data_IF_151568607971
#
_entry.id   IF_151568607971
#
_cell.length_a   1.000
_cell.length_b   1.000
_cell.length_c   1.000
_cell.angle_alpha   90.00
_cell.angle_beta   90.00
_cell.angle_gamma   90.00
#
_symmetry.space_group_name_H-M   'P 1'
#
loop_
_entity.id
_entity.type
_entity.pdbx_description
1 polymer ?
#
# COMPACT_ATOMS: atom_id res chain seq x y z
N UNK A 1 -0.91 -17.05 -8.56
CA UNK A 1 -1.33 -16.17 -7.47
C UNK A 1 -0.90 -15.02 -7.37
N UNK A 2 -1.36 -13.97 -7.27
CA UNK A 2 -0.75 -12.09 -7.41
C UNK A 2 0.27 -12.83 -5.61
N UNK A 3 0.70 -11.20 -6.02
CA UNK A 3 2.00 -11.10 -5.14
C UNK A 3 1.57 -10.25 -4.44
N UNK A 4 1.72 -10.53 -2.98
CA UNK A 4 1.23 -9.33 -1.90
C UNK A 4 2.33 -8.57 -2.12
N UNK A 5 1.97 -7.00 -2.57
CA UNK A 5 2.27 -5.55 -2.22
C UNK A 5 1.83 -4.57 -1.08
N UNK A 6 3.00 -4.06 -0.31
CA UNK A 6 2.39 -3.09 0.22
C UNK A 6 2.69 -1.34 0.13
N UNK A 7 1.94 -0.68 -0.25
CA UNK A 7 2.32 1.03 -0.34
C UNK A 7 1.91 1.45 0.85
N UNK A 8 3.68 2.49 1.35
CA UNK A 8 3.54 3.44 2.39
C UNK A 8 4.27 4.34 1.76
N UNK A 9 3.93 5.25 2.61
CA UNK A 9 4.19 7.25 2.11
C UNK A 9 3.90 7.85 3.45
N UNK A 10 4.95 8.22 3.33
CA UNK A 10 5.17 10.27 4.31
C UNK A 10 3.60 10.83 3.97
N UNK A 11 3.69 11.74 5.07
CA UNK A 11 2.65 12.77 3.98
C UNK A 11 2.50 13.68 2.88
N UNK A 12 4.34 13.94 3.22
CA UNK A 12 4.77 14.60 2.20
C UNK A 12 4.71 14.18 0.71
N UNK A 13 4.88 13.03 0.99
CA UNK A 13 5.37 12.18 0.17
C UNK A 13 4.01 11.58 -0.58
N UNK A 14 3.09 11.27 0.10
CA UNK A 14 1.64 11.20 -0.70
C UNK A 14 0.92 11.56 -2.24
N UNK A 15 1.24 12.85 -2.41
CA UNK A 15 1.08 13.34 -3.74
C UNK A 15 1.75 12.72 -4.78
N UNK A 16 3.02 12.01 -4.38
CA UNK A 16 4.17 11.47 -5.61
C UNK A 16 3.82 9.75 -5.41
N UNK A 17 3.50 9.31 -4.45
CA UNK A 17 2.69 8.30 -4.42
C UNK A 17 1.35 7.99 -5.21
N UNK A 18 0.67 8.91 -4.80
CA UNK A 18 -0.77 9.01 -5.99
C UNK A 18 0.07 8.65 -7.46
N UNK A 19 0.26 9.77 -7.90
CA UNK A 19 0.51 10.07 -9.05
C UNK A 19 1.87 8.59 -9.60
N UNK A 20 2.61 8.14 -8.90
CA UNK A 20 3.40 6.77 -9.16
C UNK A 20 2.43 5.54 -9.47
N UNK A 21 1.23 5.25 -8.53
CA UNK A 21 0.08 4.43 -8.44
C UNK A 21 -0.70 4.78 -9.58
N UNK A 22 -0.82 5.78 -9.93
CA UNK A 22 -1.96 5.90 -11.27
C UNK A 22 -1.64 6.00 -12.49
N UNK A 23 -0.16 6.36 -12.66
CA UNK A 23 0.73 5.85 -14.09
C UNK A 23 1.32 4.31 -13.99
N UNK A 24 1.13 3.50 -12.92
CA UNK A 24 1.42 2.19 -12.61
C UNK A 24 0.23 0.98 -12.66
N UNK A 25 -1.03 1.91 -12.56
CA UNK A 25 -2.06 1.05 -12.37
C UNK A 25 -2.61 0.01 -12.61
N UNK A 26 -2.47 -0.20 -14.26
CA UNK A 26 -2.44 -1.33 -14.86
C UNK A 26 -1.20 -2.64 -14.48
N UNK A 27 -0.66 -2.32 -13.99
CA UNK A 27 0.29 -3.08 -13.51
C UNK A 27 -0.20 -3.53 -11.57
N UNK A 28 -0.08 -2.28 -11.04
CA UNK A 28 -1.21 -2.65 -9.93
C UNK A 28 -2.07 -3.87 -9.66
N UNK A 29 -2.58 -3.51 -10.93
CA UNK A 29 -4.09 -5.49 -10.70
C UNK A 29 -3.32 -6.49 -10.63
N UNK A 30 -2.20 -6.47 -11.45
CA UNK A 30 -1.30 -7.81 -11.10
C UNK A 30 -1.32 -8.53 -9.66
N UNK A 31 -1.20 -7.15 -8.98
CA UNK A 31 -0.98 -7.61 -7.27
C UNK A 31 -2.22 -7.38 -6.18
N UNK A 32 -2.06 -8.12 -4.82
CA UNK A 32 -2.78 -7.80 -4.03
C UNK A 32 -2.42 -6.78 -3.10
N UNK A 33 -2.91 -5.74 -3.22
CA UNK A 33 -2.65 -4.41 -2.51
C UNK A 33 -2.53 -3.86 -1.31
N UNK A 34 -2.03 -3.42 -0.10
CA UNK A 34 -1.99 -3.62 0.83
C UNK A 34 -1.58 -1.80 1.64
N UNK A 35 -1.51 -0.98 1.99
CA UNK A 35 -1.42 -0.05 2.85
C UNK A 35 -1.13 0.73 4.19
N UNK A 36 -0.75 1.85 4.63
CA UNK A 36 -1.21 2.22 5.62
C UNK A 36 -2.33 2.93 5.40
N UNK A 37 -3.45 3.37 6.66
CA UNK A 37 -4.86 4.02 6.35
C UNK A 37 -4.96 5.07 4.92
N UNK A 38 -4.12 6.46 5.79
CA UNK A 38 -4.42 7.50 4.58
C UNK A 38 -4.01 7.30 3.42
N UNK A 39 -2.82 6.28 3.43
CA UNK A 39 -2.03 6.13 2.03
C UNK A 39 -3.16 5.28 1.19
N UNK A 40 -3.42 4.37 1.78
CA UNK A 40 -4.11 3.68 0.93
C UNK A 40 -5.85 3.36 0.55
N UNK A 41 -6.80 4.63 1.09
CA UNK A 41 -7.39 5.49 1.09
C UNK A 41 -7.22 6.37 -0.18
N UNK A 42 -6.16 7.35 -0.48
CA UNK A 42 -5.84 8.02 -1.25
C UNK A 42 -5.44 6.58 -2.83
N UNK A 43 -4.41 6.13 -2.87
CA UNK A 43 -4.51 5.17 -3.50
C UNK A 43 -5.59 4.93 -4.36
N UNK A 44 -6.69 4.04 -3.58
CA UNK A 44 -7.64 3.54 -3.60
C UNK A 44 -8.36 4.18 -4.41
N UNK A 45 -8.83 5.70 -4.33
CA UNK A 45 -9.71 6.63 -4.74
C UNK A 45 -8.76 6.70 -6.61
N UNK A 46 -7.85 6.63 -6.49
CA UNK A 46 -7.23 7.23 -7.70
C UNK A 46 -6.98 6.50 -8.59
N UNK A 47 -6.80 5.07 -8.19
CA UNK A 47 -6.79 3.63 -9.31
C UNK A 47 -8.18 2.83 -9.15
N UNK A 48 -9.03 2.54 -7.97
CA UNK A 48 -10.37 2.30 -8.66
C UNK A 48 -9.62 0.49 -8.09
N UNK A 49 -9.05 0.44 -7.73
CA UNK A 49 -8.72 -0.94 -7.46
C UNK A 49 -9.02 -0.93 -5.23
N UNK A 50 -9.16 -2.10 -4.70
CA UNK A 50 -9.45 -2.22 -3.81
C UNK A 50 -8.32 -2.29 -2.79
N UNK A 51 -7.71 -1.80 -1.57
CA UNK A 51 -6.47 -2.03 -0.79
C UNK A 51 -7.23 -1.94 0.35
N UNK A 52 -5.99 -3.58 0.86
CA UNK A 52 -6.30 -4.39 2.48
C UNK A 52 -5.77 -2.74 3.50
N UNK A 53 -6.40 -2.48 4.16
CA UNK A 53 -5.70 -1.11 4.79
C UNK A 53 -5.07 -1.99 6.19
N UNK A 54 -4.37 -1.36 6.79
CA UNK A 54 -3.65 -0.90 8.04
C UNK A 54 -3.68 -0.02 8.81
N UNK A 55 -3.94 0.44 9.77
CA UNK A 55 -3.88 1.38 10.74
C UNK A 55 -2.67 2.56 9.96
N UNK A 56 -2.82 4.03 10.31
CA UNK A 56 -2.06 4.45 10.38
C UNK A 56 -0.24 4.21 10.29
N UNK A 57 0.78 4.26 10.05
CA UNK A 57 1.80 4.52 10.72
C UNK A 57 1.92 4.70 12.04
N UNK A 58 2.30 6.08 12.67
CA UNK A 58 1.90 6.46 13.94
C UNK A 58 1.04 5.85 14.86
N UNK A 59 -0.14 5.07 14.50
CA UNK A 59 -1.31 4.25 15.35
C UNK A 59 -0.44 2.61 15.33
N UNK A 60 0.33 2.52 14.89
CA UNK A 60 1.04 1.07 14.70
C UNK A 60 0.86 0.60 13.86
N UNK A 61 0.72 0.98 12.39
CA UNK A 61 0.59 0.53 10.93
C UNK A 61 2.34 -0.03 10.23
N UNK A 62 2.81 0.74 10.78
CA UNK A 62 4.50 0.41 10.80
C UNK A 62 4.73 -0.80 11.11
N UNK A 63 4.09 -1.16 12.54
CA UNK A 63 4.83 -2.53 13.21
C UNK A 63 3.59 -3.48 12.71
N UNK A 64 2.58 -3.39 12.13
CA UNK A 64 1.51 -4.47 11.54
C UNK A 64 2.42 -4.70 10.07
N UNK A 65 2.88 -3.95 9.15
CA UNK A 65 3.08 -4.86 8.07
C UNK A 65 4.61 -5.06 8.69
N UNK A 66 5.34 -4.45 9.18
CA UNK A 66 7.10 -5.55 9.83
C UNK A 66 6.42 -6.66 10.22
N UNK A 67 5.34 -7.09 11.30
CA UNK A 67 4.88 -8.64 11.61
C UNK A 67 4.54 -9.52 10.31
N UNK A 68 4.02 -8.86 9.20
CA UNK A 68 3.26 -9.35 8.39
C UNK A 68 4.45 -9.76 7.38
N UNK A 69 5.11 -8.65 6.89
CA UNK A 69 6.98 -9.52 6.36
C UNK A 69 7.48 -10.70 7.27
N UNK A 70 7.60 -10.24 8.29
CA UNK A 70 8.27 -11.66 9.04
C UNK A 70 7.39 -13.07 8.99
N UNK A 71 6.31 -12.48 8.75
CA UNK A 71 5.39 -14.00 8.60
C UNK A 71 5.25 -14.47 7.45
N UNK A 72 5.82 -13.86 6.27
CA UNK A 72 5.76 -14.15 5.00
C UNK A 72 4.73 -13.59 4.07
N UNK A 73 4.09 -13.13 4.49
CA UNK A 73 2.21 -12.46 4.27
C UNK A 73 2.93 -11.15 3.42
N UNK A 74 4.09 -10.60 3.12
CA UNK A 74 3.92 -9.23 2.24
C UNK A 74 5.23 -10.00 1.39
N UNK A 75 5.06 -9.84 0.28
CA UNK A 75 6.26 -10.32 -0.48
C UNK A 75 7.34 -8.73 -1.32
N UNK A 76 6.61 -7.82 -1.24
CA UNK A 76 7.20 -6.36 -1.72
C UNK A 76 6.83 -5.66 -1.04
N UNK A 77 7.24 -4.01 -0.83
CA UNK A 77 7.48 -3.12 -0.10
C UNK A 77 7.60 -1.93 -0.85
N UNK A 78 7.03 -0.60 -1.03
CA UNK A 78 7.10 0.72 -1.53
C UNK A 78 6.49 1.87 -0.92
#
# INVERSE_FOLDING_TARGET
>A
MKKNLVLIAHDNLKPSMMEWAKTNSEKLKEFDLFATGTTGTLIEQVIGQPIVKFKSGPLGGDQQIGAKIAEGGLDMVV
#
